data_IF_475273279304
#
_entry.id   IF_475273279304
#
_cell.length_a   1.000
_cell.length_b   1.000
_cell.length_c   1.000
_cell.angle_alpha   90.00
_cell.angle_beta   90.00
_cell.angle_gamma   90.00
#
_symmetry.space_group_name_H-M   'P 1'
#
loop_
_entity.id
_entity.type
_entity.pdbx_description
1 polymer ?
#
# COMPACT_ATOMS: atom_id res chain seq x y z
N UNK A 1 7.01 -15.27 -15.95
CA UNK A 1 7.02 -14.97 -14.86
C UNK A 1 8.49 -15.47 -14.17
N UNK A 2 9.74 -15.05 -14.51
CA UNK A 2 10.68 -15.19 -14.53
C UNK A 2 11.62 -13.61 -13.61
N UNK A 3 11.99 -13.57 -12.34
CA UNK A 3 12.72 -12.35 -11.71
C UNK A 3 11.64 -12.09 -10.27
N UNK A 4 10.53 -12.76 -10.06
CA UNK A 4 10.07 -13.15 -8.63
C UNK A 4 9.91 -14.18 -7.71
N UNK A 5 10.57 -14.30 -6.58
CA UNK A 5 10.78 -15.23 -5.97
C UNK A 5 9.71 -16.22 -5.40
N UNK A 6 9.50 -17.67 -5.04
CA UNK A 6 8.81 -18.73 -4.92
C UNK A 6 7.83 -17.82 -3.77
N UNK A 7 7.88 -17.29 -2.81
CA UNK A 7 6.22 -16.70 -1.66
C UNK A 7 6.46 -15.87 -2.77
N UNK A 8 6.31 -15.04 -3.31
CA UNK A 8 5.64 -14.09 -4.01
C UNK A 8 4.67 -14.57 -5.21
N UNK A 9 5.35 -15.54 -5.59
CA UNK A 9 4.80 -16.24 -6.70
C UNK A 9 3.62 -16.95 -5.96
N UNK A 10 3.56 -17.65 -4.97
CA UNK A 10 2.07 -18.18 -4.40
C UNK A 10 1.51 -17.85 -3.73
N UNK A 11 1.77 -16.28 -3.33
CA UNK A 11 0.73 -15.21 -3.00
C UNK A 11 -0.33 -15.09 -3.64
N UNK A 12 0.72 -13.96 -4.84
CA UNK A 12 -0.02 -14.19 -6.09
C UNK A 12 -1.35 -14.79 -7.17
N UNK A 13 -0.36 -16.06 -6.92
CA UNK A 13 -1.40 -17.30 -7.40
C UNK A 13 -3.05 -17.22 -6.69
N UNK A 14 -2.99 -17.09 -5.49
CA UNK A 14 -4.22 -17.19 -4.47
C UNK A 14 -5.53 -15.91 -4.58
N UNK A 15 -4.92 -14.73 -5.79
CA UNK A 15 -5.48 -13.51 -5.84
C UNK A 15 -6.42 -14.04 -6.72
N UNK A 16 -8.12 -13.77 -6.92
CA UNK A 16 -8.75 -14.10 -7.75
C UNK A 16 -8.40 -13.07 -9.19
N UNK A 17 -8.07 -13.56 -10.49
CA UNK A 17 -7.88 -13.13 -11.11
C UNK A 17 -9.12 -12.15 -12.21
N UNK A 18 -9.27 -11.60 -12.48
CA UNK A 18 -10.02 -10.57 -12.72
C UNK A 18 -10.66 -10.71 -14.62
N UNK A 19 -11.90 -10.46 -15.26
CA UNK A 19 -12.01 -11.09 -16.20
C UNK A 19 -12.20 -9.99 -17.29
N UNK A 20 -13.18 -8.70 -16.68
CA UNK A 20 -13.85 -7.56 -17.50
C UNK A 20 -13.28 -6.61 -17.52
N UNK A 21 -12.75 -6.42 -18.94
CA UNK A 21 -11.61 -5.19 -19.60
C UNK A 21 -12.67 -3.90 -19.36
N UNK A 22 -13.07 -2.89 -18.52
CA UNK A 22 -13.53 -1.94 -18.30
C UNK A 22 -12.72 -0.43 -17.19
N UNK A 23 -12.87 0.40 -17.56
CA UNK A 23 -12.37 1.46 -16.98
C UNK A 23 -13.63 2.57 -16.56
N UNK A 24 -13.00 3.52 -15.55
CA UNK A 24 -13.83 4.57 -15.25
C UNK A 24 -15.27 5.18 -16.22
N UNK A 25 -14.84 5.12 -16.92
CA UNK A 25 -15.95 5.65 -18.09
C UNK A 25 -17.05 4.74 -18.54
N UNK A 26 -17.33 3.61 -18.70
CA UNK A 26 -17.68 2.52 -19.04
C UNK A 26 -19.06 1.77 -18.32
N UNK A 27 -19.24 2.73 -17.81
CA UNK A 27 -20.92 2.87 -17.34
C UNK A 27 -21.15 1.28 -16.36
N UNK A 28 -22.35 0.90 -16.69
CA UNK A 28 -22.13 -0.94 -16.15
C UNK A 28 -21.07 -1.35 -16.14
N UNK A 29 -20.03 -1.82 -17.18
CA UNK A 29 -19.27 -2.38 -17.32
C UNK A 29 -18.41 -1.96 -16.55
N UNK A 30 -17.76 -0.79 -15.69
CA UNK A 30 -17.07 -0.82 -14.97
C UNK A 30 -17.48 -0.84 -13.63
N UNK A 31 -19.27 -0.98 -13.19
CA UNK A 31 -19.65 -1.70 -12.49
C UNK A 31 -19.33 -3.22 -11.57
N UNK A 32 -19.61 -3.60 -13.02
CA UNK A 32 -19.28 -5.21 -12.83
C UNK A 32 -17.63 -5.31 -12.61
N UNK A 33 -16.93 -4.63 -13.58
CA UNK A 33 -15.43 -4.87 -13.00
C UNK A 33 -15.28 -4.28 -11.80
N UNK A 34 -15.57 -3.53 -10.77
CA UNK A 34 -15.47 -3.02 -9.50
C UNK A 34 -16.16 -4.08 -8.86
N UNK A 35 -16.92 -4.78 -9.04
CA UNK A 35 -17.43 -6.09 -8.05
C UNK A 35 -16.29 -6.99 -8.11
N UNK A 36 -15.65 -7.63 -8.99
CA UNK A 36 -14.33 -8.55 -9.46
C UNK A 36 -13.20 -7.96 -8.15
N UNK A 37 -12.75 -6.09 -8.33
CA UNK A 37 -12.08 -5.56 -7.65
C UNK A 37 -12.37 -6.19 -6.46
N UNK A 38 -13.38 -5.82 -5.63
CA UNK A 38 -13.97 -6.55 -4.41
C UNK A 38 -13.65 -7.24 -4.08
N UNK A 39 -13.71 -8.65 -4.83
CA UNK A 39 -14.11 -10.10 -4.64
C UNK A 39 -12.07 -10.10 -4.45
N UNK A 40 -11.59 -9.40 -5.56
CA UNK A 40 -10.13 -9.94 -5.48
C UNK A 40 -9.50 -9.25 -3.89
N UNK A 41 -9.72 -8.14 -3.70
CA UNK A 41 -9.28 -7.71 -2.33
C UNK A 41 -9.97 -8.26 -1.26
N UNK A 42 -10.92 -8.84 -1.04
CA UNK A 42 -11.51 -9.61 0.00
C UNK A 42 -10.39 -10.83 0.10
N UNK A 43 -10.16 -11.27 -1.54
CA UNK A 43 -9.91 -12.92 -0.95
C UNK A 43 -8.51 -12.87 -0.66
N UNK A 44 -7.70 -11.50 -1.09
CA UNK A 44 -6.37 -11.20 -0.51
C UNK A 44 -6.03 -11.01 0.45
N UNK A 45 -6.91 -9.97 1.25
CA UNK A 45 -7.21 -9.60 2.47
C UNK A 45 -7.14 -10.68 3.39
N UNK A 46 -7.83 -11.91 3.27
CA UNK A 46 -8.48 -13.10 3.65
C UNK A 46 -7.56 -14.29 3.59
N UNK A 47 -7.01 -13.95 2.63
CA UNK A 47 -5.23 -14.51 2.52
C UNK A 47 -3.88 -14.12 3.85
N UNK A 48 -3.76 -13.12 3.80
CA UNK A 48 -3.07 -12.84 4.26
C UNK A 48 -3.15 -12.73 5.95
N UNK A 49 -4.45 -12.38 6.42
CA UNK A 49 -4.76 -12.61 7.85
C UNK A 49 -4.64 -14.34 8.01
N UNK A 50 -5.25 -14.86 7.23
CA UNK A 50 -5.02 -16.80 7.30
C UNK A 50 -3.94 -16.89 7.41
N UNK A 51 -2.83 -16.22 6.90
CA UNK A 51 -1.39 -16.43 7.42
C UNK A 51 -0.73 -15.61 8.06
N UNK A 52 -1.04 -14.70 8.95
CA UNK A 52 -0.95 -13.57 9.63
C UNK A 52 -0.04 -12.85 9.18
N UNK A 53 -0.23 -12.57 8.07
CA UNK A 53 0.66 -11.12 7.50
C UNK A 53 -0.51 -10.46 6.57
N UNK A 54 -1.10 -9.50 7.57
CA UNK A 54 -2.40 -8.88 7.25
C UNK A 54 -1.43 -7.35 7.07
N UNK A 55 -1.29 -6.50 6.24
CA UNK A 55 -0.34 -5.29 6.00
C UNK A 55 -1.32 -4.03 4.99
N UNK A 56 -2.13 -4.54 5.33
CA UNK A 56 -3.45 -3.17 4.18
C UNK A 56 -4.82 -2.76 4.85
N UNK A 57 -5.11 -1.69 4.85
CA UNK A 57 -6.58 -1.68 4.69
C UNK A 57 -6.51 -0.59 3.41
N UNK A 58 -7.75 -0.53 2.62
CA UNK A 58 -8.32 0.11 1.71
C UNK A 58 -9.86 0.32 1.11
N UNK A 59 -10.42 1.35 0.99
CA UNK A 59 -11.99 1.31 0.61
C UNK A 59 -11.54 2.41 -0.61
N UNK A 60 -12.93 2.20 -1.13
CA UNK A 60 -13.01 3.53 -2.30
C UNK A 60 -13.74 5.14 -1.50
N UNK A 61 -13.31 5.99 -1.76
CA UNK A 61 -13.59 7.15 -0.87
C UNK A 61 -14.84 7.79 -1.23
N UNK A 62 -15.00 7.11 -2.67
CA UNK A 62 -16.29 7.61 -3.27
C UNK A 62 -17.17 6.45 -3.92
N UNK A 63 -18.68 6.39 -3.83
CA UNK A 63 -19.49 5.56 -5.13
C UNK A 63 -18.75 5.23 -6.01
N UNK A 64 -18.24 5.47 -6.56
CA UNK A 64 -18.04 5.31 -8.20
C UNK A 64 -16.88 4.86 -8.05
N UNK A 65 -16.05 4.21 -7.52
CA UNK A 65 -14.82 3.10 -6.84
C UNK A 65 -13.68 3.89 -7.41
N UNK A 66 -13.56 5.42 -8.55
CA UNK A 66 -12.50 5.69 -8.64
C UNK A 66 -11.24 6.36 -8.05
N UNK A 67 -11.70 7.03 -6.54
CA UNK A 67 -10.60 7.15 -5.98
C UNK A 67 -10.57 5.97 -4.35
N UNK A 68 -9.58 5.90 -4.08
CA UNK A 68 -9.03 4.62 -3.06
C UNK A 68 -8.24 5.21 -1.92
N UNK A 69 -8.64 4.97 -0.79
CA UNK A 69 -7.96 5.75 0.45
C UNK A 69 -7.94 4.49 1.62
N UNK A 70 -7.07 4.74 2.78
CA UNK A 70 -6.65 3.71 3.38
C UNK A 70 -5.33 3.62 4.15
N UNK A 71 -5.37 2.58 4.60
CA UNK A 71 -3.76 2.43 5.68
C UNK A 71 -3.09 1.26 4.91
N UNK A 72 -1.32 0.98 4.93
CA UNK A 72 -0.99 0.49 5.03
C UNK A 72 -0.02 0.28 6.06
N UNK A 73 0.61 -0.97 6.48
CA UNK A 73 1.72 -1.10 7.62
C UNK A 73 2.80 -2.34 7.34
N UNK A 74 4.14 -1.64 7.65
CA UNK A 74 5.21 -2.83 7.43
C UNK A 74 5.95 -2.81 8.74
N UNK A 75 6.12 -4.28 9.23
CA UNK A 75 6.83 -4.53 10.90
C UNK A 75 8.29 -4.73 10.40
N UNK A 76 9.11 -3.60 11.28
CA UNK A 76 10.61 -3.86 11.12
C UNK A 76 10.98 -3.69 12.10
N UNK A 77 11.97 -4.47 12.94
CA UNK A 77 12.40 -4.34 14.43
C UNK A 77 11.23 -4.83 15.19
N UNK A 78 10.14 -5.68 15.09
CA UNK A 78 9.05 -6.02 16.14
C UNK A 78 8.32 -4.46 16.38
N UNK A 79 8.47 -3.55 15.69
CA UNK A 79 7.29 -2.60 15.27
C UNK A 79 7.18 -2.21 14.26
N UNK A 80 5.73 -1.39 14.30
CA UNK A 80 4.39 -1.71 13.18
C UNK A 80 4.58 -0.34 12.73
N UNK A 81 5.34 0.07 11.78
CA UNK A 81 5.26 1.32 11.05
C UNK A 81 3.85 1.45 9.74
N UNK A 82 3.11 2.59 10.12
CA UNK A 82 1.78 2.81 9.70
C UNK A 82 1.76 3.83 8.91
N UNK A 83 1.20 3.91 7.23
CA UNK A 83 1.48 4.65 6.73
C UNK A 83 -0.03 5.43 5.97
N UNK A 84 -0.35 6.38 5.69
CA UNK A 84 -1.18 6.26 4.74
C UNK A 84 -1.22 6.24 3.44
N UNK A 85 -2.24 5.79 2.40
CA UNK A 85 -2.42 5.06 1.16
C UNK A 85 -3.65 6.09 0.47
N UNK A 86 -3.34 6.59 -0.56
CA UNK A 86 -4.02 6.65 -1.47
C UNK A 86 -3.88 6.31 -3.13
N UNK A 87 -4.91 6.13 -3.90
CA UNK A 87 -4.81 6.36 -5.01
C UNK A 87 -6.03 7.06 -6.06
N UNK A 88 -6.09 7.47 -7.80
CA UNK A 88 -7.05 7.54 -8.31
C UNK A 88 -6.64 6.18 -9.17
N UNK A 89 -8.21 5.71 -10.00
CA UNK A 89 -8.09 5.36 -10.82
C UNK A 89 -7.74 5.91 -12.40
N UNK A 90 -6.97 5.16 -13.12
CA UNK A 90 -6.76 6.24 -13.97
C UNK A 90 -7.91 5.70 -15.04
N UNK A 91 -8.10 6.85 -16.34
CA UNK A 91 -9.44 6.66 -17.06
C UNK A 91 -8.99 5.90 -18.01
N UNK A 92 -8.10 5.46 -17.98
CA UNK A 92 -7.36 4.05 -19.21
C UNK A 92 -7.15 3.09 -18.04
N UNK A 93 -7.51 3.03 -17.52
CA UNK A 93 -7.80 1.25 -16.41
C UNK A 93 -8.39 0.29 -17.01
N UNK A 94 -8.24 -0.88 -17.43
CA UNK A 94 -6.86 -1.43 -16.84
C UNK A 94 -5.70 -1.82 -17.15
N UNK A 95 -5.64 -0.89 -18.75
CA UNK A 95 -4.50 -1.05 -18.98
C UNK A 95 -3.46 -0.47 -18.65
N UNK A 96 -3.44 0.75 -17.69
CA UNK A 96 -2.72 1.46 -16.78
C UNK A 96 -2.76 1.66 -15.52
N UNK A 97 -1.95 0.88 -15.10
CA UNK A 97 -1.97 0.25 -13.50
C UNK A 97 -2.03 1.78 -12.58
N UNK A 98 -2.80 2.00 -11.57
CA UNK A 98 -2.93 3.41 -10.65
C UNK A 98 -1.40 3.23 -10.12
N UNK A 99 -1.56 4.37 -10.21
CA UNK A 99 -0.19 5.24 -9.21
C UNK A 99 -0.30 5.26 -7.67
N UNK A 100 0.29 4.48 -7.01
CA UNK A 100 0.03 4.40 -5.05
C UNK A 100 0.69 5.52 -4.69
N UNK A 101 0.24 6.41 -3.88
CA UNK A 101 0.62 7.42 -3.12
C UNK A 101 0.69 6.56 -1.61
N UNK A 102 2.12 7.10 -1.02
CA UNK A 102 2.44 6.98 0.07
C UNK A 102 2.30 8.80 0.49
N UNK A 103 1.79 9.86 1.03
CA UNK A 103 2.19 10.59 0.88
C UNK A 103 3.10 11.66 2.06
N UNK A 104 2.60 10.66 3.15
CA UNK A 104 3.64 10.74 4.72
C UNK A 104 5.03 10.24 4.16
N UNK A 105 5.36 10.10 3.07
CA UNK A 105 6.89 9.23 2.81
C UNK A 105 7.12 10.50 1.09
N UNK A 106 6.95 11.69 1.11
CA UNK A 106 7.20 11.97 0.14
C UNK A 106 8.63 13.11 0.26
N UNK A 107 9.18 12.91 -0.32
CA UNK A 107 11.02 13.80 0.06
C UNK A 107 11.78 12.97 0.90
N UNK A 108 11.25 11.90 1.47
CA UNK A 108 11.93 10.82 2.05
C UNK A 108 13.04 10.22 1.83
N UNK A 109 12.53 9.46 0.61
CA UNK A 109 13.32 8.18 -0.43
C UNK A 109 13.48 9.09 -1.91
N UNK A 110 14.42 8.46 -2.56
CA UNK A 110 14.51 8.66 -4.01
C UNK A 110 14.30 7.85 -4.70
N UNK A 111 13.52 6.57 -4.23
CA UNK A 111 12.46 5.86 -4.57
C UNK A 111 10.44 6.04 -4.97
N UNK A 112 10.55 7.54 -4.86
CA UNK A 112 9.42 8.32 -4.80
C UNK A 112 9.37 9.33 -6.49
N UNK A 113 8.40 9.37 -6.88
CA UNK A 113 8.25 11.04 -7.47
C UNK A 113 7.26 11.59 -6.29
N UNK A 114 7.53 13.11 -7.18
CA UNK A 114 6.65 14.25 -6.54
C UNK A 114 5.31 13.80 -5.95
N UNK A 115 4.49 14.09 -5.05
CA UNK A 115 3.62 13.74 -4.50
C UNK A 115 2.96 12.25 -3.73
N UNK A 116 4.15 11.48 -3.33
CA UNK A 116 4.02 10.53 -2.40
C UNK A 116 4.06 9.43 -3.64
N UNK A 117 3.77 9.59 -4.61
CA UNK A 117 3.95 8.53 -6.03
C UNK A 117 5.32 7.63 -5.93
N UNK A 118 5.27 6.08 -5.28
CA UNK A 118 6.17 5.19 -5.13
C UNK A 118 6.56 4.70 -6.18
N UNK A 119 8.12 4.80 -6.66
CA UNK A 119 8.90 4.53 -7.83
C UNK A 119 8.81 3.12 -7.97
N UNK A 120 8.02 2.37 -8.78
CA UNK A 120 7.69 1.15 -8.72
C UNK A 120 8.96 0.34 -9.67
N UNK A 121 9.40 -0.83 -9.71
CA UNK A 121 10.40 -1.45 -10.81
C UNK A 121 10.03 -0.78 -12.55
N UNK A 122 11.46 -1.36 -12.87
CA UNK A 122 10.90 -1.24 -14.59
C UNK A 122 10.36 -2.37 -15.11
N UNK A 123 10.75 -3.56 -14.26
CA UNK A 123 9.75 -4.78 -14.61
C UNK A 123 8.09 -4.77 -14.52
N UNK A 124 7.50 -3.70 -13.26
CA UNK A 124 6.23 -3.85 -13.01
C UNK A 124 5.25 -3.34 -14.51
N UNK A 125 5.50 -2.70 -14.77
CA UNK A 125 4.93 -2.03 -16.07
C UNK A 125 4.72 -3.29 -17.08
N UNK A 126 6.04 -3.83 -17.78
CA UNK A 126 5.51 -5.41 -18.83
C UNK A 126 5.08 -5.84 -18.05
N UNK A 127 5.18 -6.51 -17.17
CA UNK A 127 4.45 -7.83 -16.24
C UNK A 127 2.73 -6.82 -16.21
N UNK A 128 2.09 -5.49 -15.47
CA UNK A 128 1.05 -5.38 -15.57
C UNK A 128 0.73 -5.56 -17.24
N UNK A 129 1.10 -4.91 -18.31
CA UNK A 129 0.49 -5.30 -19.38
C UNK A 129 0.31 -6.56 -20.25
N UNK A 130 1.32 -7.37 -19.77
CA UNK A 130 1.12 -9.19 -20.30
C UNK A 130 -0.33 -9.27 -19.73
N UNK A 131 -0.49 -8.69 -18.39
CA UNK A 131 -1.53 -9.34 -17.29
C UNK A 131 -3.25 -8.59 -17.97
N UNK A 132 -3.14 -7.31 -18.82
CA UNK A 132 -4.19 -6.88 -18.71
C UNK A 132 -5.31 -8.10 -19.38
N UNK A 133 -6.52 -7.45 -19.01
CA UNK A 133 -7.07 -6.89 -18.16
C UNK A 133 -7.32 -7.88 -16.67
N UNK A 134 -6.50 -9.22 -16.36
CA UNK A 134 -6.58 -10.24 -15.62
C UNK A 134 -6.23 -9.39 -14.29
N UNK A 135 -4.92 -8.74 -14.22
CA UNK A 135 -4.87 -7.68 -12.87
C UNK A 135 -5.69 -6.76 -12.91
N UNK A 136 -5.76 -6.45 -10.96
CA UNK A 136 -7.07 -5.58 -10.68
C UNK A 136 -5.53 -4.82 -9.27
N UNK A 137 -6.55 -4.06 -8.51
CA UNK A 137 -5.83 -3.25 -7.56
C UNK A 137 -5.13 -4.41 -6.86
N UNK A 138 -5.84 -5.36 -6.25
CA UNK A 138 -5.30 -6.13 -5.46
C UNK A 138 -3.57 -6.85 -6.07
N UNK A 139 -3.84 -6.81 -7.25
CA UNK A 139 -2.55 -7.22 -7.91
C UNK A 139 -1.51 -5.78 -7.84
N UNK A 140 -1.98 -5.04 -7.80
CA UNK A 140 -0.93 -3.85 -8.12
C UNK A 140 -0.20 -3.17 -6.19
N UNK A 141 -1.19 -3.58 -5.35
CA UNK A 141 -1.01 -3.44 -4.27
C UNK A 141 0.05 -4.64 -3.79
N UNK A 142 0.15 -5.85 -4.39
CA UNK A 142 0.77 -6.89 -3.87
C UNK A 142 1.97 -7.50 -4.58
N UNK A 143 2.27 -6.93 -6.21
CA UNK A 143 3.50 -6.97 -6.90
C UNK A 143 4.00 -5.47 -6.72
N UNK A 144 3.52 -4.69 -6.47
CA UNK A 144 3.90 -3.19 -6.01
C UNK A 144 4.46 -2.47 -5.26
N UNK A 145 3.36 -2.51 -4.35
CA UNK A 145 3.65 -1.43 -3.47
C UNK A 145 4.08 -2.43 -2.30
N UNK A 146 3.94 -3.93 -1.97
CA UNK A 146 4.43 -5.10 -0.86
C UNK A 146 5.74 -4.76 -1.21
N UNK A 147 6.56 -5.52 -2.24
CA UNK A 147 8.22 -5.23 -2.70
C UNK A 147 8.76 -3.64 -2.13
N UNK A 148 7.85 -2.87 -2.59
CA UNK A 148 8.00 -1.11 -2.33
C UNK A 148 8.31 -1.07 -0.57
N UNK A 149 7.36 -1.47 -0.44
CA UNK A 149 7.34 -1.58 1.43
C UNK A 149 8.62 -2.01 1.69
N UNK A 150 8.92 -3.60 1.82
CA UNK A 150 10.11 -4.37 2.17
C UNK A 150 11.37 -3.88 1.42
N UNK A 151 11.77 -3.07 0.61
CA UNK A 151 13.10 -2.60 0.17
C UNK A 151 13.25 -1.18 1.28
N UNK A 152 11.98 0.00 0.95
CA UNK A 152 12.30 1.24 1.47
C UNK A 152 12.12 1.20 3.15
N UNK A 153 11.08 0.54 3.61
CA UNK A 153 10.44 1.29 4.90
C UNK A 153 11.90 0.55 6.18
N UNK A 154 12.55 -0.29 5.53
CA UNK A 154 13.54 -0.78 6.95
C UNK A 154 14.99 0.16 6.30
N UNK A 155 15.44 0.70 5.17
CA UNK A 155 16.07 1.93 5.21
C UNK A 155 15.70 3.23 5.59
N UNK A 156 14.43 3.57 5.62
CA UNK A 156 14.23 4.87 6.14
C UNK A 156 13.77 4.85 7.24
N UNK A 157 13.65 3.75 7.90
CA UNK A 157 13.43 3.95 9.57
C UNK A 157 14.84 3.35 10.16
N UNK A 158 16.09 2.67 9.59
CA UNK A 158 17.62 2.50 9.74
C UNK A 158 18.13 3.96 9.62
N UNK A 159 18.04 4.94 8.91
CA UNK A 159 17.85 5.78 8.71
C UNK A 159 17.67 7.27 9.53
N UNK A 160 16.59 6.66 9.77
CA UNK A 160 15.58 8.01 10.86
C UNK A 160 14.66 8.97 10.13
N UNK A 161 14.63 8.49 8.92
CA UNK A 161 13.39 9.49 8.23
C UNK A 161 12.14 9.13 8.33
N UNK A 162 11.97 7.60 8.94
CA UNK A 162 10.69 7.45 9.51
C UNK A 162 10.96 7.16 11.07
N UNK A 163 10.27 7.62 12.09
CA UNK A 163 10.39 7.76 13.36
C UNK A 163 9.04 6.70 13.12
N UNK A 164 8.99 5.92 14.73
CA UNK A 164 7.89 5.14 15.58
C UNK A 164 7.12 5.63 16.23
N UNK A 165 5.69 5.96 15.99
CA UNK A 165 4.61 6.75 17.32
C UNK A 165 5.01 6.64 18.09
N UNK A 166 5.38 5.35 19.06
CA UNK A 166 5.63 5.86 20.23
C UNK A 166 6.74 6.91 20.52
N UNK A 167 8.03 6.96 19.50
CA UNK A 167 9.28 7.85 19.48
C UNK A 167 9.11 8.79 19.79
N UNK A 168 7.56 9.50 19.39
CA UNK A 168 7.03 10.95 18.77
C UNK A 168 6.39 11.19 20.08
N UNK A 169 6.06 10.54 20.71
CA UNK A 169 5.12 11.04 22.18
C UNK A 169 6.07 11.19 23.05
N UNK A 170 7.13 10.72 23.11
CA UNK A 170 8.46 11.01 24.37
C UNK A 170 9.02 11.98 24.81
N UNK A 171 8.70 13.45 24.52
CA UNK A 171 9.70 14.50 25.21
C UNK A 171 8.47 15.37 26.06
N UNK A 172 6.88 14.89 25.74
CA UNK A 172 5.79 16.02 26.66
C UNK A 172 5.79 15.46 28.06
N UNK A 173 6.30 13.91 28.73
CA UNK A 173 5.59 13.72 29.91
C UNK A 173 6.77 13.82 31.10
N UNK A 174 8.25 13.81 30.34
CA UNK A 174 9.61 13.75 31.39
C UNK A 174 9.56 15.07 31.83
N UNK A 175 8.87 16.12 31.53
CA UNK A 175 9.43 17.69 31.46
C UNK A 175 8.36 17.90 33.02
N UNK A 176 7.31 17.21 33.02
CA UNK A 176 6.54 17.63 33.92
C UNK A 176 6.59 16.97 35.40
N UNK A 177 7.58 15.97 35.19
CA UNK A 177 7.47 15.19 36.52
C UNK A 177 9.00 15.71 37.51
N UNK A 178 9.74 16.63 36.80
CA UNK A 178 10.98 17.25 37.35
C UNK A 178 10.19 18.80 38.02
N UNK A 179 9.32 18.81 37.97
CA UNK A 179 8.67 20.25 38.62
C UNK A 179 8.08 20.76 39.71
N UNK A 180 7.85 19.14 40.13
CA UNK A 180 7.11 18.80 41.30
C UNK A 180 7.92 18.47 42.94
N UNK A 181 9.41 18.44 42.51
CA UNK A 181 9.79 18.40 43.67
C UNK A 181 10.66 19.29 44.59
N UNK A 182 10.36 21.01 44.22
CA UNK A 182 11.06 21.73 44.91
C UNK A 182 10.32 22.49 46.03
N UNK A 183 9.33 22.17 46.75
CA UNK A 183 8.65 23.04 47.96
C UNK A 183 8.27 21.68 48.85
N UNK A 184 9.09 21.45 49.76
CA UNK A 184 9.23 21.48 51.18
C UNK A 184 10.37 21.31 52.17
N UNK A 185 10.50 22.87 52.45
CA UNK A 185 11.61 22.88 54.06
C UNK A 185 11.46 23.47 54.78
#
# INVERSE_FOLDING_TARGET
MEGWDKGTKSVVGEIPLLSTRAGPRDGEAWRQRLKEEYRALIAYTSVNKSKDNDWFRISAANPEGTRWEGTCWYVHNLRRYEFPLQFDIPVAYPQVAPEIELPTLDGKTHKMYRGGKICLTVHFKPLWAKNCPRFGIAHALCLGLAPWLAAEVPILVDSGMVKHKDDEAAPADAAAAASGSAAAS
#
